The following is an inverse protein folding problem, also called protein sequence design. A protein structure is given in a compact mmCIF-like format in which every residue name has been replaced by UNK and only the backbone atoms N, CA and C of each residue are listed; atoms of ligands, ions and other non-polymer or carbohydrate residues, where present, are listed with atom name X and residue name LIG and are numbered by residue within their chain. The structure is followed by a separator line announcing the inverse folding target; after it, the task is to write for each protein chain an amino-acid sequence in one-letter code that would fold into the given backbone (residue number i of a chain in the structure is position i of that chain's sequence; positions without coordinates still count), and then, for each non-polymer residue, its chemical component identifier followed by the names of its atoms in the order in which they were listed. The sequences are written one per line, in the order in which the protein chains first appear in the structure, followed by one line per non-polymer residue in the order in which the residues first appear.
data_IF_480681741723
#
_entry.id   IF_480681741723
#
_cell.length_a   1.000
_cell.length_b   1.000
_cell.length_c   1.000
_cell.angle_alpha   90.00
_cell.angle_beta   90.00
_cell.angle_gamma   90.00
#
_symmetry.space_group_name_H-M   'P 1'
#
loop_
_entity.id
_entity.type
_entity.pdbx_description
1 polymer ?
#
# COMPACT_ATOMS: atom_id res chain seq x y z
N UNK A 1 8.54 19.25 13.09
CA UNK A 1 8.47 17.57 12.72
C UNK A 1 8.54 16.11 13.34
N UNK A 2 7.53 15.73 13.29
CA UNK A 2 7.31 14.62 13.59
C UNK A 2 7.74 13.25 12.89
N UNK A 3 8.78 12.50 13.38
CA UNK A 3 9.60 11.45 12.86
C UNK A 3 9.03 10.21 13.40
N UNK A 4 8.64 9.29 12.48
CA UNK A 4 8.28 8.05 12.93
C UNK A 4 8.00 6.69 11.93
N UNK A 5 8.64 5.54 12.41
CA UNK A 5 8.23 4.44 10.71
C UNK A 5 7.08 4.09 10.45
N UNK A 6 7.28 3.57 9.40
CA UNK A 6 5.95 2.73 9.12
C UNK A 6 5.64 1.70 9.99
N UNK A 7 4.50 2.18 10.60
CA UNK A 7 3.71 0.96 11.48
C UNK A 7 3.80 1.53 12.93
N UNK A 8 4.97 2.90 13.04
CA UNK A 8 4.92 3.47 14.82
C UNK A 8 3.80 4.18 14.67
N UNK A 9 2.90 4.39 14.42
CA UNK A 9 1.09 4.85 14.96
C UNK A 9 1.51 6.54 14.53
N UNK A 10 2.35 7.18 13.49
CA UNK A 10 2.44 8.51 13.13
C UNK A 10 0.91 8.29 12.46
N UNK A 11 -0.47 7.98 12.17
CA UNK A 11 -1.97 8.26 12.08
C UNK A 11 -2.37 8.66 13.05
N UNK A 12 -1.96 7.70 14.47
CA UNK A 12 -2.11 8.26 16.20
C UNK A 12 -1.81 9.06 16.34
N UNK A 13 -0.86 9.85 15.59
CA UNK A 13 -0.06 10.96 16.61
C UNK A 13 -1.16 12.29 15.68
N UNK A 14 -1.32 11.82 14.51
CA UNK A 14 -2.33 13.03 13.57
C UNK A 14 -3.34 13.09 14.29
N UNK A 15 -4.20 11.73 14.89
CA UNK A 15 -5.69 12.02 14.98
C UNK A 15 -5.67 12.44 16.48
N UNK A 16 -4.59 12.20 17.75
CA UNK A 16 -4.39 12.77 18.70
C UNK A 16 -3.76 14.21 18.57
N UNK A 17 -3.68 14.85 17.59
CA UNK A 17 -3.12 16.19 17.41
C UNK A 17 -4.04 16.69 16.99
N UNK A 18 -4.53 16.83 15.71
CA UNK A 18 -5.91 16.97 15.59
C UNK A 18 -7.05 17.27 16.59
N UNK A 19 -7.52 16.15 17.46
CA UNK A 19 -8.34 16.37 18.24
C UNK A 19 -7.69 17.04 19.44
N UNK A 20 -6.52 17.15 19.52
CA UNK A 20 -5.96 18.23 20.71
C UNK A 20 -6.29 19.75 20.29
N UNK A 21 -6.11 20.09 19.04
CA UNK A 21 -5.89 21.43 18.77
C UNK A 21 -7.38 21.54 18.24
N UNK A 22 -8.57 20.89 17.67
CA UNK A 22 -9.80 21.04 17.78
C UNK A 22 -10.27 21.49 19.29
N UNK A 23 -9.96 20.61 20.07
CA UNK A 23 -10.31 20.73 21.26
C UNK A 23 -9.65 22.11 22.23
N UNK A 24 -8.48 22.51 21.99
CA UNK A 24 -8.16 23.60 21.96
C UNK A 24 -8.84 25.13 21.49
N UNK A 25 -9.46 24.60 20.21
CA UNK A 25 -9.96 25.78 19.31
C UNK A 25 -10.60 25.28 18.17
N UNK A 26 -12.24 24.82 18.59
CA UNK A 26 -13.14 24.48 17.88
C UNK A 26 -12.97 25.17 16.41
N UNK A 27 -13.05 26.64 16.64
CA UNK A 27 -12.97 27.23 15.32
C UNK A 27 -11.74 27.55 14.31
N UNK A 28 -10.68 26.97 15.04
CA UNK A 28 -9.22 26.72 13.67
C UNK A 28 -9.41 25.96 13.25
N UNK A 29 -9.36 25.99 11.87
CA UNK A 29 -9.29 25.43 10.42
C UNK A 29 -8.13 24.44 10.41
N UNK A 30 -8.23 23.37 10.29
CA UNK A 30 -6.89 22.26 9.96
C UNK A 30 -7.03 21.56 9.16
N UNK A 31 -5.99 21.57 8.31
CA UNK A 31 -5.74 21.07 6.94
C UNK A 31 -4.89 19.77 6.81
N UNK A 32 -4.94 18.94 6.58
CA UNK A 32 -4.46 17.46 6.54
C UNK A 32 -3.89 17.19 4.82
N UNK A 33 -2.96 16.78 4.81
CA UNK A 33 -2.77 16.56 3.31
C UNK A 33 -1.12 15.68 2.83
N UNK A 34 -1.89 14.39 2.44
CA UNK A 34 -0.94 13.58 1.92
C UNK A 34 -0.45 13.48 0.10
N UNK A 35 0.91 12.94 -0.09
CA UNK A 35 0.74 12.68 -1.46
C UNK A 35 -0.04 11.76 -2.03
N UNK A 36 -0.76 10.49 -1.35
CA UNK A 36 -2.10 9.67 -1.68
C UNK A 36 -2.90 10.03 -1.41
N UNK A 37 -4.34 9.79 -2.09
CA UNK A 37 -5.75 9.19 -1.43
C UNK A 37 -5.50 8.13 -0.44
N UNK A 38 -4.91 7.53 -0.52
CA UNK A 38 -4.92 5.63 0.28
C UNK A 38 -3.88 6.59 1.82
N UNK A 39 -3.30 7.69 1.85
CA UNK A 39 -2.36 7.82 3.18
C UNK A 39 -3.50 8.80 3.80
N UNK A 40 -4.51 9.58 2.88
CA UNK A 40 -5.43 10.51 3.06
C UNK A 40 -6.81 9.65 4.12
N UNK A 41 -6.98 8.61 3.26
CA UNK A 41 -7.63 7.61 3.29
C UNK A 41 -7.63 7.14 5.04
N UNK A 42 -6.45 6.00 5.32
CA UNK A 42 -6.25 6.18 6.37
C UNK A 42 -5.76 6.74 7.69
N UNK A 43 -5.93 8.08 7.50
CA UNK A 43 -6.03 9.09 8.54
C UNK A 43 -7.41 9.25 8.34
N UNK A 44 -8.37 9.30 7.84
CA UNK A 44 -9.65 9.54 8.06
C UNK A 44 -10.51 8.17 8.94
N UNK A 45 -9.93 7.39 8.58
CA UNK A 45 -10.01 6.01 9.05
C UNK A 45 -9.60 6.08 10.45
N UNK A 46 -8.13 6.48 10.70
CA UNK A 46 -7.95 6.29 12.33
C UNK A 46 -8.81 7.62 13.12
N UNK A 47 -9.00 8.90 12.47
CA UNK A 47 -10.17 9.60 13.12
C UNK A 47 -11.33 9.20 13.32
N UNK A 48 -11.73 8.54 12.61
CA UNK A 48 -13.05 7.65 12.91
C UNK A 48 -12.72 6.97 14.05
N UNK A 49 -11.90 5.95 13.99
CA UNK A 49 -10.97 5.14 15.02
C UNK A 49 -11.40 5.77 16.63
N UNK A 50 -10.70 6.56 17.00
CA UNK A 50 -10.74 7.49 17.42
C UNK A 50 -11.75 8.12 18.10
N UNK A 51 -13.02 8.30 17.19
CA UNK A 51 -14.47 8.78 17.65
C UNK A 51 -14.19 10.12 17.17
N UNK A 52 -13.50 10.70 16.37
CA UNK A 52 -13.14 12.29 15.85
C UNK A 52 -14.14 12.45 14.73
N UNK A 53 -15.42 12.47 14.62
CA UNK A 53 -16.01 12.92 13.26
C UNK A 53 -16.62 13.95 12.35
N UNK A 54 -15.71 15.16 13.41
CA UNK A 54 -16.11 16.37 12.36
C UNK A 54 -15.17 16.70 11.88
N UNK A 55 -15.37 15.86 10.48
CA UNK A 55 -13.98 16.62 9.51
C UNK A 55 -14.69 16.18 8.29
N UNK A 56 -14.59 16.40 6.76
CA UNK A 56 -14.66 16.08 5.52
C UNK A 56 -13.70 15.80 4.48
N UNK A 57 -13.31 15.15 3.63
CA UNK A 57 -12.80 14.38 3.11
C UNK A 57 -13.14 15.29 1.50
N UNK A 58 -11.91 15.58 1.30
CA UNK A 58 -12.44 16.21 -0.24
C UNK A 58 -11.16 15.52 -1.14
N UNK A 59 -12.16 14.86 -2.57
CA UNK A 59 -11.86 13.75 -2.97
C UNK A 59 -11.93 14.66 -4.68
N UNK A 60 -11.22 13.58 -5.42
CA UNK A 60 -10.73 13.79 -7.03
C UNK A 60 -11.92 12.37 -7.65
N UNK A 61 -13.02 13.09 -8.17
CA UNK A 61 -13.83 11.93 -8.78
C UNK A 61 -13.27 10.60 -9.76
N UNK A 62 -12.07 10.73 -10.39
CA UNK A 62 -11.41 10.17 -11.07
C UNK A 62 -10.54 8.82 -10.12
N UNK A 63 -10.83 8.93 -8.83
CA UNK A 63 -9.67 8.67 -8.26
C UNK A 63 -10.86 7.12 -7.38
N UNK A 64 -12.32 8.07 -6.99
CA UNK A 64 -13.21 7.66 -6.43
C UNK A 64 -13.28 6.52 -7.84
N UNK A 65 -13.60 6.05 -9.27
CA UNK A 65 -13.98 5.22 -9.89
C UNK A 65 -12.42 4.20 -10.40
N UNK A 66 -11.20 4.93 -10.04
CA UNK A 66 -10.22 3.95 -10.60
C UNK A 66 -10.10 3.25 -9.16
N UNK A 67 -10.20 3.54 -8.18
CA UNK A 67 -10.32 3.04 -6.30
C UNK A 67 -11.19 2.75 -5.65
N UNK A 68 -12.68 1.78 -6.08
CA UNK A 68 -13.49 1.18 -5.18
C UNK A 68 -14.21 1.56 -4.76
N UNK A 69 -15.44 1.71 -4.80
CA UNK A 69 -16.54 2.50 -3.81
C UNK A 69 -16.36 1.67 -2.60
N UNK A 70 -16.35 0.37 -2.50
CA UNK A 70 -16.28 -0.24 -1.45
C UNK A 70 -14.93 -0.14 -0.46
N UNK A 71 -14.09 0.59 -0.98
CA UNK A 71 -13.09 0.83 0.44
C UNK A 71 -13.09 1.79 0.86
N UNK A 72 -14.48 2.64 0.69
CA UNK A 72 -14.68 3.52 2.27
C UNK A 72 -16.08 3.11 3.03
N UNK A 73 -16.08 2.35 4.06
CA UNK A 73 -17.36 2.04 4.70
C UNK A 73 -18.36 3.45 4.51
N UNK A 74 -19.67 3.15 5.22
CA UNK A 74 -20.40 4.26 4.85
C UNK A 74 -20.33 5.14 6.14
N UNK A 75 -19.45 4.96 7.09
CA UNK A 75 -18.98 6.42 8.07
C UNK A 75 -18.05 7.69 7.38
N UNK A 76 -17.29 7.09 6.40
CA UNK A 76 -16.22 7.52 5.25
C UNK A 76 -17.15 8.69 4.35
N UNK A 77 -18.05 7.51 3.93
CA UNK A 77 -18.84 7.71 2.84
C UNK A 77 -19.64 9.57 2.76
N UNK A 78 -19.98 9.60 3.96
CA UNK A 78 -21.00 10.55 4.64
C UNK A 78 -19.86 11.54 4.79
N UNK A 79 -18.73 11.95 4.68
CA UNK A 79 -17.70 12.76 5.33
C UNK A 79 -17.17 13.04 3.81
N UNK A 80 -16.98 12.14 2.76
CA UNK A 80 -16.74 12.51 1.17
C UNK A 80 -17.52 13.94 0.78
N UNK A 81 -16.50 14.67 0.22
CA UNK A 81 -17.37 15.28 -0.88
C UNK A 81 -16.48 15.58 -2.16
N UNK A 82 -17.16 15.34 -3.37
CA UNK A 82 -16.29 14.69 -4.51
C UNK A 82 -16.12 16.14 -5.52
N UNK A 83 -14.87 15.85 -6.28
CA UNK A 83 -14.60 17.47 -7.07
C UNK A 83 -14.98 17.95 -8.32
N UNK A 84 -16.42 16.99 -8.38
CA UNK A 84 -17.29 17.23 -9.52
C UNK A 84 -18.77 18.11 -8.83
N UNK A 85 -18.82 17.39 -7.68
CA UNK A 85 -19.73 18.29 -6.77
C UNK A 85 -19.61 19.39 -6.11
N UNK A 86 -18.38 20.28 -5.90
CA UNK A 86 -18.04 21.33 -5.66
C UNK A 86 -19.04 22.22 -5.84
N UNK A 87 -19.17 23.25 -4.62
CA UNK A 87 -20.00 24.39 -4.91
C UNK A 87 -19.38 25.61 -4.75
N UNK A 88 -19.65 26.38 -5.92
CA UNK A 88 -18.84 27.60 -6.60
C UNK A 88 -19.20 28.40 -5.33
N UNK A 89 -20.44 28.31 -4.65
CA UNK A 89 -21.20 29.26 -3.94
C UNK A 89 -20.79 29.04 -2.49
N UNK A 90 -20.47 30.24 -1.55
CA UNK A 90 -20.04 30.31 -0.14
C UNK A 90 -20.85 29.55 0.74
N UNK A 91 -22.21 29.86 0.11
CA UNK A 91 -23.61 28.89 0.85
C UNK A 91 -23.75 27.25 1.05
N UNK A 92 -23.06 27.22 -0.64
CA UNK A 92 -23.37 25.59 -1.09
C UNK A 92 -22.21 24.99 -0.25
N UNK A 93 -20.97 25.85 -0.21
CA UNK A 93 -19.93 24.97 0.75
C UNK A 93 -20.04 24.94 1.79
N UNK A 94 -20.66 26.15 2.27
CA UNK A 94 -20.88 25.89 4.23
C UNK A 94 -21.69 24.99 4.54
N UNK A 95 -23.09 24.17 3.64
CA UNK A 95 -23.46 23.72 3.42
C UNK A 95 -22.81 22.01 2.96
N UNK A 96 -22.02 21.99 2.39
CA UNK A 96 -21.01 20.80 2.05
C UNK A 96 -20.35 20.45 3.57
N UNK A 97 -19.76 21.53 4.10
CA UNK A 97 -18.41 21.43 5.13
C UNK A 97 -19.72 21.10 6.73
N UNK A 98 -20.89 21.36 6.86
CA UNK A 98 -21.90 21.37 7.89
C UNK A 98 -21.08 21.39 9.06
N UNK A 99 -20.25 23.09 9.30
CA UNK A 99 -19.37 23.50 9.94
C UNK A 99 -18.11 22.88 10.03
N UNK A 100 -17.43 21.77 9.62
CA UNK A 100 -16.60 21.07 10.10
C UNK A 100 -15.61 21.63 9.16
N UNK A 101 -14.32 22.05 10.67
CA UNK A 101 -13.31 22.95 10.09
C UNK A 101 -11.71 22.07 10.25
N UNK A 102 -12.18 20.65 10.41
CA UNK A 102 -11.02 19.77 10.09
C UNK A 102 -11.19 18.98 8.62
N UNK A 103 -10.34 19.38 7.72
CA UNK A 103 -10.29 19.20 5.94
C UNK A 103 -8.95 18.52 5.78
N UNK A 104 -9.26 16.97 5.01
CA UNK A 104 -8.60 16.33 4.57
C UNK A 104 -8.41 16.55 2.90
N UNK A 105 -7.50 16.07 2.31
CA UNK A 105 -7.37 15.92 1.04
C UNK A 105 -6.01 15.46 0.66
N UNK A 106 -5.82 15.02 -0.49
CA UNK A 106 -4.99 15.16 -1.34
C UNK A 106 -3.60 16.65 -1.88
N UNK A 107 -2.76 16.47 -1.39
CA UNK A 107 -1.35 17.62 -1.99
C UNK A 107 -1.92 18.44 -3.49
N UNK A 108 -2.50 17.49 -4.19
CA UNK A 108 -3.20 17.96 -5.42
C UNK A 108 -4.17 18.74 -5.41
N UNK A 109 -5.51 18.32 -4.94
CA UNK A 109 -6.31 18.67 -4.44
C UNK A 109 -6.35 19.73 -3.66
N UNK A 110 -5.19 19.86 -2.66
CA UNK A 110 -4.77 21.23 -1.93
C UNK A 110 -4.35 22.41 -2.92
N UNK A 111 -3.91 22.06 -4.01
CA UNK A 111 -3.32 22.80 -4.59
C UNK A 111 -4.81 23.87 -6.27
N UNK A 112 -5.28 22.45 -6.07
CA UNK A 112 -6.82 23.04 -7.07
C UNK A 112 -6.92 24.57 -6.70
N UNK A 113 -7.47 24.60 -7.61
CA UNK A 113 -8.44 26.20 -7.76
C UNK A 113 -9.77 25.64 -6.98
N UNK A 114 -10.13 24.55 -7.74
CA UNK A 114 -11.52 23.93 -6.97
C UNK A 114 -11.98 24.04 -5.83
N UNK A 115 -11.25 24.01 -4.56
CA UNK A 115 -11.27 24.37 -3.15
C UNK A 115 -11.25 25.53 -2.71
N UNK A 116 -11.12 26.51 -3.57
CA UNK A 116 -10.86 27.82 -3.17
C UNK A 116 -12.48 28.83 -2.42
N UNK A 117 -14.04 28.07 -2.67
CA UNK A 117 -15.11 28.14 -2.22
C UNK A 117 -14.94 27.60 -0.14
N UNK A 118 -14.30 26.56 -0.09
CA UNK A 118 -14.61 25.54 1.39
C UNK A 118 -13.18 26.52 1.64
N UNK A 119 -11.67 26.98 1.06
CA UNK A 119 -10.91 27.99 1.72
C UNK A 119 -11.65 28.88 2.25
N UNK A 120 -12.39 29.56 1.58
CA UNK A 120 -13.31 31.08 1.99
C UNK A 120 -13.92 30.66 3.38
N UNK A 121 -14.84 29.39 3.57
CA UNK A 121 -15.36 28.83 5.20
C UNK A 121 -14.19 28.41 5.78
N UNK A 122 -13.59 27.96 5.65
CA UNK A 122 -12.89 27.19 6.70
C UNK A 122 -10.78 27.61 6.10
N UNK A 123 -10.60 28.97 6.49
CA UNK A 123 -9.18 29.42 5.92
C UNK A 123 -8.34 28.64 6.65
N UNK A 124 -6.99 27.97 5.85
CA UNK A 124 -5.98 27.35 6.28
C UNK A 124 -5.14 27.48 6.67
N UNK A 125 -5.34 27.58 8.24
CA UNK A 125 -4.63 27.70 9.50
C UNK A 125 -3.65 27.41 10.02
N UNK A 126 -3.79 25.60 9.94
CA UNK A 126 -3.19 24.74 10.40
C UNK A 126 -3.08 23.65 9.46
N UNK A 127 -1.78 23.59 8.67
CA UNK A 127 -1.55 22.16 7.70
C UNK A 127 -0.61 21.23 8.52
N UNK A 128 -1.11 19.78 8.50
CA UNK A 128 -0.34 19.08 8.17
C UNK A 128 -0.38 17.88 7.24
N UNK A 129 0.77 17.95 6.98
CA UNK A 129 1.31 17.10 5.55
C UNK A 129 1.89 15.66 6.19
N UNK A 130 1.37 14.69 6.08
CA UNK A 130 1.32 13.24 6.03
C UNK A 130 2.13 12.74 4.96
N UNK A 131 3.05 11.68 5.31
CA UNK A 131 3.85 11.18 4.25
C UNK A 131 4.94 12.19 3.95
N UNK A 132 5.28 13.27 4.64
CA UNK A 132 6.49 14.27 4.23
C UNK A 132 7.47 14.09 3.64
N UNK A 133 8.15 12.56 3.97
CA UNK A 133 8.86 12.00 3.39
C UNK A 133 9.31 11.93 2.22
N UNK A 134 8.24 11.70 1.56
CA UNK A 134 7.87 11.55 0.11
C UNK A 134 7.70 12.48 -0.95
N UNK A 135 7.29 13.75 -0.28
CA UNK A 135 6.70 14.79 -1.27
C UNK A 135 7.86 15.55 -1.39
N UNK A 136 8.58 16.38 -2.69
CA UNK A 136 9.21 17.07 -2.92
C UNK A 136 9.37 18.39 -2.36
N UNK A 137 10.54 18.91 -1.95
CA UNK A 137 10.04 20.31 -1.43
C UNK A 137 9.61 21.32 -2.55
N UNK A 138 9.77 20.81 -3.63
CA UNK A 138 8.73 22.00 -4.67
C UNK A 138 7.57 22.01 -4.74
N UNK A 139 6.92 20.75 -4.18
CA UNK A 139 5.51 20.63 -4.54
C UNK A 139 4.44 21.26 -3.10
N UNK A 140 5.38 21.28 -1.80
CA UNK A 140 5.08 22.28 -0.86
C UNK A 140 5.00 24.31 -1.01
N UNK A 141 5.59 24.55 -2.08
CA UNK A 141 5.93 25.59 -2.00
C UNK A 141 4.60 26.25 -2.88
N UNK A 142 3.58 26.22 -3.77
CA UNK A 142 2.68 26.82 -4.44
C UNK A 142 1.21 26.34 -3.41
N UNK A 143 1.76 25.63 -2.37
CA UNK A 143 0.56 25.37 -1.06
C UNK A 143 0.89 26.52 0.16
N UNK A 144 2.46 26.69 0.67
CA UNK A 144 2.61 27.30 1.39
C UNK A 144 2.36 28.94 1.25
N UNK A 145 2.46 29.28 -0.25
CA UNK A 145 2.60 30.44 -1.20
C UNK A 145 1.19 30.69 -0.99
N UNK A 146 0.35 29.98 -1.39
CA UNK A 146 -1.25 30.22 -1.90
C UNK A 146 -2.26 30.44 -0.51
N UNK A 147 -1.56 30.04 1.00
CA UNK A 147 -2.07 30.39 2.31
C UNK A 147 -0.84 31.41 3.34
N UNK A 148 -0.34 31.74 3.29
CA UNK A 148 1.24 32.78 3.50
C UNK A 148 0.20 33.49 4.37
N UNK A 149 -0.80 33.95 3.92
CA UNK A 149 -1.47 35.49 4.94
C UNK A 149 -2.40 34.81 5.96
N UNK A 150 -3.20 33.14 5.98
CA UNK A 150 -3.93 32.56 6.79
C UNK A 150 -2.90 31.58 8.02
N UNK A 151 -1.99 30.98 6.89
CA UNK A 151 -1.32 29.86 7.86
C UNK A 151 -0.55 30.36 9.34
N UNK A 152 -0.99 30.14 10.29
CA UNK A 152 -0.23 30.08 11.24
C UNK A 152 0.70 29.20 11.41
N UNK A 153 0.78 27.40 10.92
CA UNK A 153 0.95 26.55 11.97
C UNK A 153 1.71 25.60 10.51
N UNK A 154 3.04 24.65 10.54
CA UNK A 154 2.53 23.69 9.66
C UNK A 154 3.47 22.57 10.76
N UNK A 155 2.48 21.35 10.21
CA UNK A 155 3.52 20.32 10.68
C UNK A 155 3.79 18.73 9.78
N UNK A 156 4.98 18.83 9.92
CA UNK A 156 5.75 17.97 8.89
C UNK A 156 5.49 16.25 9.68
N UNK A 157 5.02 15.23 8.90
CA UNK A 157 4.77 14.33 9.86
C UNK A 157 5.09 13.22 8.54
N UNK A 158 6.30 12.37 8.59
CA UNK A 158 6.98 11.58 7.55
C UNK A 158 8.06 11.12 8.42
N UNK A 159 8.42 9.63 7.67
CA UNK A 159 9.72 9.18 8.16
C UNK A 159 10.18 8.82 6.68
N UNK A 160 11.02 9.09 6.66
CA UNK A 160 11.74 8.66 4.86
C UNK A 160 12.74 7.12 5.14
N UNK A 161 12.84 6.09 6.86
CA UNK A 161 12.61 5.32 6.86
C UNK A 161 12.07 4.36 6.78
N UNK A 162 12.37 2.86 6.99
CA UNK A 162 11.39 1.71 6.64
C UNK A 162 12.64 0.59 7.26
N UNK A 163 11.22 0.17 8.28
CA UNK A 163 12.22 -1.01 9.31
C UNK A 163 10.98 -2.24 9.56
N UNK A 164 10.44 -2.30 8.08
CA UNK A 164 9.61 -3.55 8.36
C UNK A 164 10.67 -4.34 7.01
N UNK A 165 10.80 -4.47 5.94
CA UNK A 165 11.50 -5.28 5.17
C UNK A 165 12.92 -5.33 5.19
N UNK A 166 13.14 -6.51 4.78
CA UNK A 166 14.47 -6.48 4.38
C UNK A 166 15.36 -5.92 3.62
N UNK A 167 16.49 -5.43 3.95
CA UNK A 167 17.38 -4.20 3.43
C UNK A 167 17.32 -4.47 1.64
N UNK A 168 17.51 -6.01 1.03
CA UNK A 168 16.93 -6.41 -0.49
C UNK A 168 16.05 -6.02 -0.68
N UNK A 169 14.49 -6.44 -0.39
CA UNK A 169 13.42 -5.48 -1.19
C UNK A 169 13.00 -4.39 -0.45
N UNK A 170 13.47 -3.89 0.94
CA UNK A 170 13.46 -2.55 0.90
C UNK A 170 14.30 -0.99 0.22
N UNK A 171 15.76 -1.43 -0.12
CA UNK A 171 16.38 -0.95 -0.94
C UNK A 171 15.70 -0.46 -2.45
N UNK A 172 15.61 -2.29 -2.90
CA UNK A 172 14.84 -2.21 -3.99
C UNK A 172 13.41 -1.66 -4.61
N UNK A 173 12.47 -1.44 -3.73
CA UNK A 173 11.03 -0.61 -3.77
C UNK A 173 11.44 0.81 -3.59
N UNK A 174 12.75 1.46 -2.58
CA UNK A 174 13.02 2.59 -2.21
C UNK A 174 13.38 3.11 -3.64
N UNK A 175 14.08 2.45 -4.65
CA UNK A 175 14.80 2.58 -5.77
C UNK A 175 14.24 2.85 -6.70
N UNK A 176 12.92 2.12 -7.21
CA UNK A 176 12.24 1.70 -7.92
C UNK A 176 11.00 2.23 -7.96
N UNK A 177 10.51 2.57 -6.82
CA UNK A 177 9.16 3.35 -6.68
C UNK A 177 8.70 4.55 -5.99
N UNK A 178 9.79 4.51 -5.18
CA UNK A 178 10.25 5.95 -4.39
C UNK A 178 11.62 6.59 -4.61
N UNK A 179 11.87 6.31 -5.81
CA UNK A 179 12.93 7.37 -6.08
C UNK A 179 13.86 7.51 -5.18
N UNK A 180 14.04 6.46 -4.69
CA UNK A 180 15.70 6.63 -3.81
C UNK A 180 15.26 7.17 -2.75
N UNK A 181 14.27 7.48 -1.94
CA UNK A 181 13.77 9.03 -1.52
C UNK A 181 13.29 7.78 0.38
N UNK A 182 13.04 6.58 0.20
CA UNK A 182 13.11 5.82 1.37
C UNK A 182 14.87 5.57 1.81
N UNK A 183 15.25 4.76 2.59
CA UNK A 183 15.95 4.80 3.70
C UNK A 183 15.75 3.04 4.40
N UNK A 184 16.10 1.75 3.81
CA UNK A 184 16.19 0.78 4.83
C UNK A 184 16.77 0.70 6.18
N UNK A 185 15.77 0.58 7.04
CA UNK A 185 16.17 0.23 8.52
C UNK A 185 16.42 -0.39 8.74
N UNK A 186 16.72 -1.94 8.31
CA UNK A 186 16.32 -3.59 9.00
C UNK A 186 17.48 -4.07 9.20
N UNK A 187 17.07 -5.33 10.27
CA UNK A 187 18.22 -6.13 10.62
C UNK A 187 18.82 -6.79 9.79
N UNK A 188 17.89 -7.42 8.82
CA UNK A 188 17.85 -8.41 7.25
C UNK A 188 18.44 -8.11 6.50
N UNK A 189 20.06 -8.25 6.57
CA UNK A 189 20.65 -7.47 5.38
C UNK A 189 20.53 -8.76 4.42
N UNK A 190 21.00 -9.93 4.74
CA UNK A 190 21.09 -11.38 4.02
C UNK A 190 20.00 -11.31 2.62
N UNK A 191 20.85 -11.25 1.09
CA UNK A 191 20.16 -11.16 0.28
C UNK A 191 18.90 -12.10 -0.21
N UNK A 192 19.70 -13.15 0.49
CA UNK A 192 18.65 -14.71 0.73
C UNK A 192 17.23 -14.22 1.07
N UNK A 193 16.79 -13.17 1.92
CA UNK A 193 16.16 -12.75 2.29
C UNK A 193 14.51 -12.70 1.06
N UNK A 194 15.31 -12.71 -0.38
CA UNK A 194 14.29 -12.58 -1.14
C UNK A 194 15.08 -13.72 -2.37
N UNK A 195 14.03 -14.43 -2.73
CA UNK A 195 14.39 -15.48 -3.51
C UNK A 195 12.95 -15.62 -4.36
N UNK A 196 13.37 -16.46 -5.58
CA UNK A 196 12.82 -16.88 -6.68
C UNK A 196 12.54 -17.83 -6.81
N UNK A 197 11.59 -19.48 -6.90
CA UNK A 197 11.36 -20.32 -7.92
C UNK A 197 10.70 -20.26 -9.05
N UNK A 198 12.02 -21.18 -9.49
CA UNK A 198 11.78 -21.55 -10.94
C UNK A 198 11.07 -22.64 -11.60
N UNK A 199 9.54 -22.50 -11.51
CA UNK A 199 8.60 -23.28 -11.62
C UNK A 199 8.54 -23.87 -13.10
N UNK A 200 9.48 -24.44 -14.32
CA UNK A 200 9.72 -24.78 -14.81
C UNK A 200 8.15 -25.71 -15.59
N UNK A 201 7.82 -26.18 -14.98
CA UNK A 201 6.53 -27.43 -15.13
C UNK A 201 4.99 -26.58 -15.42
N UNK A 202 5.24 -25.55 -14.24
CA UNK A 202 3.52 -24.86 -14.23
C UNK A 202 3.42 -23.98 -15.25
N UNK A 203 2.06 -24.25 -15.41
CA UNK A 203 1.55 -23.53 -16.84
C UNK A 203 0.04 -23.22 -16.39
N UNK A 204 -0.19 -21.48 -16.60
CA UNK A 204 -1.60 -20.80 -16.32
C UNK A 204 -2.31 -21.45 -17.33
N UNK A 205 -3.59 -22.09 -16.23
CA UNK A 205 -4.70 -22.34 -16.92
C UNK A 205 -5.95 -21.09 -16.91
N UNK A 206 -6.63 -21.19 -17.40
CA UNK A 206 -7.60 -20.42 -17.52
C UNK A 206 -9.13 -21.44 -16.34
N UNK A 207 -9.43 -20.57 -15.53
CA UNK A 207 -10.54 -21.25 -14.62
C UNK A 207 -11.68 -20.35 -14.14
N UNK A 208 -13.25 -20.37 -14.99
CA UNK A 208 -14.02 -19.46 -15.23
C UNK A 208 -13.52 -18.09 -15.63
N UNK A 209 -13.23 -17.05 -14.99
CA UNK A 209 -13.01 -15.44 -15.29
C UNK A 209 -11.46 -15.64 -14.42
N UNK A 210 -10.66 -15.90 -13.68
CA UNK A 210 -9.41 -16.22 -13.39
C UNK A 210 -8.19 -17.20 -14.02
N UNK A 211 -7.46 -17.26 -13.43
CA UNK A 211 -6.18 -18.17 -13.57
C UNK A 211 -5.60 -19.11 -12.37
N UNK A 212 -4.88 -20.08 -12.48
CA UNK A 212 -4.59 -21.04 -11.50
C UNK A 212 -3.17 -21.49 -12.41
N UNK A 213 -2.53 -22.20 -11.67
CA UNK A 213 -1.09 -22.47 -11.78
C UNK A 213 -1.04 -23.67 -10.94
N UNK A 214 -1.41 -25.03 -11.51
CA UNK A 214 -0.85 -25.81 -10.27
C UNK A 214 0.29 -26.75 -9.98
N UNK A 215 1.49 -25.85 -11.16
CA UNK A 215 3.13 -26.35 -10.76
C UNK A 215 3.65 -25.43 -9.52
N UNK A 216 2.68 -24.02 -9.56
CA UNK A 216 2.92 -23.09 -8.66
C UNK A 216 2.51 -23.18 -7.47
N UNK A 217 1.21 -23.94 -7.27
CA UNK A 217 0.54 -24.90 -6.17
C UNK A 217 1.38 -25.63 -5.26
N UNK A 218 1.77 -26.89 -6.48
CA UNK A 218 2.47 -27.67 -5.22
C UNK A 218 3.57 -27.41 -4.99
N UNK A 219 4.65 -26.18 -5.18
CA UNK A 219 5.85 -25.34 -4.66
C UNK A 219 5.37 -24.78 -3.71
N UNK A 220 4.12 -23.56 -3.46
CA UNK A 220 3.99 -23.33 -2.89
C UNK A 220 3.25 -24.05 -1.38
N UNK A 221 2.57 -25.23 -1.79
CA UNK A 221 2.80 -26.08 -0.86
C UNK A 221 3.18 -27.28 0.08
N UNK A 222 4.76 -27.21 -0.43
CA UNK A 222 5.52 -27.22 -0.31
C UNK A 222 6.30 -26.69 0.83
N UNK A 223 6.37 -25.28 0.39
CA UNK A 223 7.17 -23.92 1.24
C UNK A 223 6.64 -23.70 2.67
N UNK A 224 5.17 -23.97 2.40
CA UNK A 224 4.23 -23.77 3.41
C UNK A 224 4.57 -24.74 4.61
N UNK A 225 4.78 -25.96 3.91
CA UNK A 225 5.40 -27.25 4.99
C UNK A 225 6.39 -26.88 5.38
N UNK A 226 7.08 -26.28 4.52
CA UNK A 226 9.01 -26.01 5.37
C UNK A 226 9.22 -24.98 6.33
N UNK A 227 8.50 -24.08 5.91
CA UNK A 227 7.94 -23.21 7.44
C UNK A 227 7.20 -23.40 8.02
N UNK A 228 5.96 -24.73 8.21
CA UNK A 228 5.48 -25.24 9.08
C UNK A 228 6.30 -26.05 10.47
N UNK A 229 7.19 -27.03 9.62
CA UNK A 229 7.92 -27.67 9.94
C UNK A 229 9.05 -26.72 11.29
N UNK A 230 9.59 -25.49 10.31
CA UNK A 230 10.25 -24.64 11.58
C UNK A 230 9.67 -23.79 12.01
N UNK A 231 8.52 -24.02 12.43
CA UNK A 231 7.76 -23.10 13.74
C UNK A 231 7.64 -21.72 12.55
N UNK A 232 7.83 -21.31 11.47
CA UNK A 232 8.13 -20.32 10.80
C UNK A 232 6.84 -19.27 10.77
N UNK A 233 6.04 -18.07 10.97
CA UNK A 233 5.07 -17.65 10.73
C UNK A 233 5.00 -17.38 9.02
N UNK A 234 4.16 -17.38 8.48
CA UNK A 234 4.32 -17.32 7.12
C UNK A 234 2.92 -17.02 6.28
N UNK A 235 2.51 -16.17 5.35
CA UNK A 235 1.37 -15.98 4.54
C UNK A 235 1.79 -16.40 3.05
N UNK A 236 0.55 -16.52 2.44
CA UNK A 236 0.86 -16.63 0.87
C UNK A 236 -0.49 -15.28 -0.30
N UNK A 237 0.35 -14.98 -0.89
CA UNK A 237 -0.15 -14.18 -1.35
C UNK A 237 -0.47 -14.59 -3.06
N UNK A 238 -1.24 -14.24 -3.68
CA UNK A 238 -1.58 -15.03 -4.96
C UNK A 238 -2.71 -14.05 -5.75
N UNK A 239 -2.29 -13.32 -6.91
CA UNK A 239 -3.31 -12.56 -7.60
C UNK A 239 -4.50 -12.94 -8.17
N UNK A 240 -4.61 -14.12 -7.89
CA UNK A 240 -6.03 -14.47 -8.63
C UNK A 240 -7.08 -15.46 -7.71
N UNK A 241 -8.37 -15.34 -7.85
CA UNK A 241 -8.82 -15.92 -6.97
C UNK A 241 -8.66 -17.61 -6.74
N UNK A 242 -9.03 -18.07 -8.37
CA UNK A 242 -8.97 -19.07 -8.80
C UNK A 242 -7.63 -20.18 -8.26
N UNK A 243 -6.57 -19.36 -8.12
CA UNK A 243 -5.35 -19.70 -7.68
C UNK A 243 -5.12 -19.78 -6.07
N UNK A 244 -5.85 -18.68 -5.48
CA UNK A 244 -6.29 -19.18 -4.29
C UNK A 244 -6.93 -20.09 -3.76
N UNK A 245 -7.93 -20.26 -3.82
CA UNK A 245 -9.03 -21.23 -4.26
C UNK A 245 -7.56 -22.80 -3.98
N UNK A 246 -7.19 -22.54 -5.05
CA UNK A 246 -6.22 -24.19 -5.39
C UNK A 246 -5.11 -23.79 -4.32
N UNK A 247 -4.41 -23.11 -4.28
CA UNK A 247 -3.72 -23.35 -2.56
C UNK A 247 -4.79 -23.63 -1.46
N UNK A 248 -5.55 -23.18 -0.95
CA UNK A 248 -5.99 -23.15 0.02
C UNK A 248 -6.48 -24.56 0.41
N UNK A 249 -7.16 -25.22 -0.76
CA UNK A 249 -7.28 -26.74 -1.10
C UNK A 249 -6.24 -28.04 -1.66
N UNK A 250 -4.90 -27.47 -1.98
CA UNK A 250 -3.94 -28.05 -1.62
C UNK A 250 -3.45 -28.24 0.01
N UNK A 251 -3.15 -26.95 0.78
CA UNK A 251 -2.94 -26.94 1.97
C UNK A 251 -4.12 -27.66 2.97
N UNK A 252 -5.14 -27.95 2.81
CA UNK A 252 -6.49 -28.76 3.29
C UNK A 252 -6.32 -30.32 3.37
N UNK A 253 -5.42 -30.52 1.94
CA UNK A 253 -5.20 -31.83 1.36
C UNK A 253 -4.11 -32.12 1.96
N UNK A 254 -2.95 -31.21 2.42
CA UNK A 254 -1.43 -31.67 2.76
C UNK A 254 -1.55 -31.57 4.70
N UNK A 255 -2.78 -31.65 5.23
CA UNK A 255 -3.16 -30.97 6.91
C UNK A 255 -2.62 -30.28 6.89
N UNK A 256 -2.32 -28.97 6.47
CA UNK A 256 -1.62 -27.59 6.78
C UNK A 256 -2.68 -26.79 7.24
N UNK A 257 -2.47 -25.58 8.50
CA UNK A 257 -2.73 -24.78 8.35
C UNK A 257 -3.72 -23.69 6.96
N UNK A 258 -4.52 -23.50 6.53
CA UNK A 258 -5.32 -22.72 5.72
C UNK A 258 -6.44 -21.62 6.03
N UNK A 259 -6.50 -22.03 7.12
CA UNK A 259 -7.15 -20.76 7.82
C UNK A 259 -6.79 -19.43 7.56
N UNK A 260 -7.50 -18.09 6.77
CA UNK A 260 -6.58 -16.93 7.41
C UNK A 260 -5.07 -16.90 6.86
N UNK A 261 -4.64 -17.72 6.36
CA UNK A 261 -3.13 -17.97 5.34
C UNK A 261 -3.05 -17.54 3.79
N UNK A 262 -4.20 -18.28 3.24
CA UNK A 262 -3.60 -17.04 1.58
C UNK A 262 -4.59 -16.36 1.34
N UNK A 263 -4.17 -15.28 0.41
CA UNK A 263 -5.04 -13.78 0.55
C UNK A 263 -4.68 -13.61 -0.71
N UNK A 264 -5.47 -12.76 -1.56
CA UNK A 264 -5.15 -11.92 -2.82
C UNK A 264 -5.21 -10.83 -2.11
N UNK A 265 -4.22 -10.09 -3.13
CA UNK A 265 -3.21 -8.76 -3.22
C UNK A 265 -4.25 -7.80 -2.26
N UNK A 266 -5.35 -7.88 -2.86
CA UNK A 266 -6.71 -6.48 -2.44
C UNK A 266 -6.65 -7.13 -1.20
N UNK A 267 -7.12 -8.08 -0.67
CA UNK A 267 -7.39 -8.76 0.74
C UNK A 267 -6.53 -8.37 1.69
N UNK A 268 -5.01 -8.36 1.42
CA UNK A 268 -3.70 -8.73 1.93
C UNK A 268 -3.70 -7.32 1.82
N UNK A 269 -4.10 -6.21 1.92
CA UNK A 269 -4.26 -4.52 2.25
C UNK A 269 -4.22 -4.60 3.81
N UNK A 270 -3.37 -3.88 4.63
CA UNK A 270 -3.05 -3.62 5.75
C UNK A 270 -2.82 -4.58 6.97
N UNK A 271 -2.39 -6.02 6.07
CA UNK A 271 -2.47 -7.34 6.60
C UNK A 271 -0.83 -7.29 6.40
N UNK A 272 -0.04 -7.95 7.20
CA UNK A 272 1.60 -8.15 7.11
C UNK A 272 2.21 -9.44 8.04
N UNK A 273 2.88 -10.36 6.88
CA UNK A 273 3.80 -11.48 7.19
C UNK A 273 5.39 -11.68 7.68
N UNK A 274 5.77 -12.41 8.92
CA UNK A 274 7.20 -12.48 9.02
C UNK A 274 7.59 -13.10 7.65
N UNK A 275 7.24 -14.37 6.66
CA UNK A 275 7.45 -15.22 5.73
C UNK A 275 6.46 -14.68 4.68
N UNK A 276 6.29 -14.47 3.71
CA UNK A 276 5.68 -14.47 2.36
C UNK A 276 6.32 -15.19 1.22
N UNK A 277 5.15 -15.82 1.18
CA UNK A 277 5.05 -17.01 -0.24
C UNK A 277 4.36 -16.21 -1.60
N UNK A 278 4.72 -15.85 -2.59
CA UNK A 278 4.11 -14.90 -3.45
C UNK A 278 3.84 -16.45 -4.69
N UNK A 279 2.50 -16.52 -5.11
CA UNK A 279 2.51 -17.18 -6.54
C UNK A 279 1.80 -16.37 -7.36
N UNK A 280 3.20 -16.30 -8.67
CA UNK A 280 2.44 -15.33 -9.66
C UNK A 280 1.66 -16.22 -11.00
N UNK A 281 1.17 -17.13 -10.77
CA UNK A 281 0.43 -17.60 -11.57
C UNK A 281 1.05 -17.85 -12.90
N UNK A 282 0.82 -16.90 -14.05
CA UNK A 282 1.09 -15.91 -15.32
C UNK A 282 2.57 -16.49 -16.00
N UNK A 283 2.23 -17.26 -17.23
CA UNK A 283 3.00 -17.59 -17.86
C UNK A 283 3.16 -17.40 -19.05
N UNK A 284 2.26 -16.84 -19.57
CA UNK A 284 2.26 -16.29 -21.08
C UNK A 284 1.88 -14.94 -21.14
N UNK A 285 1.04 -14.09 -20.55
CA UNK A 285 0.74 -12.51 -20.77
C UNK A 285 0.59 -12.10 -19.51
N UNK A 286 1.43 -11.01 -19.25
CA UNK A 286 1.70 -9.83 -18.10
C UNK A 286 0.79 -10.08 -17.10
N UNK A 287 -0.42 -9.97 -17.76
CA UNK A 287 -1.86 -9.78 -16.46
C UNK A 287 -2.03 -9.22 -15.41
N UNK A 288 -2.09 -9.53 -14.23
CA UNK A 288 -1.95 -8.73 -13.08
C UNK A 288 -0.17 -8.12 -13.00
N UNK A 289 0.27 -8.13 -13.27
CA UNK A 289 2.05 -7.78 -13.00
C UNK A 289 2.13 -6.14 -14.18
N UNK A 290 0.73 -5.90 -14.81
CA UNK A 290 0.83 -4.45 -15.39
C UNK A 290 0.75 -3.39 -14.72
N UNK A 291 0.16 -3.93 -13.15
CA UNK A 291 -0.42 -2.91 -12.12
C UNK A 291 0.58 -3.06 -10.95
N UNK A 292 1.86 -1.63 -11.55
CA UNK A 292 2.73 -1.84 -10.94
C UNK A 292 2.31 -1.31 -8.92
N UNK A 293 1.18 -0.83 -8.94
CA UNK A 293 0.52 -0.05 -7.30
C UNK A 293 0.44 -1.45 -6.71
N UNK A 294 -0.32 -2.44 -7.55
CA UNK A 294 -0.95 -3.83 -6.65
C UNK A 294 0.18 -4.60 -6.74
N UNK A 295 1.28 -4.53 -7.45
CA UNK A 295 2.28 -5.29 -7.27
C UNK A 295 3.43 -4.92 -6.21
N UNK A 296 3.51 -3.48 -5.76
CA UNK A 296 4.17 -2.92 -4.91
C UNK A 296 3.41 -3.40 -3.50
N UNK A 297 2.47 -3.48 -3.57
CA UNK A 297 1.64 -3.30 -2.24
C UNK A 297 1.55 -5.30 -1.78
N UNK A 298 1.90 -6.01 -3.11
CA UNK A 298 2.25 -7.18 -2.67
C UNK A 298 3.44 -7.85 -2.56
N UNK A 299 4.97 -6.36 -2.78
CA UNK A 299 6.31 -6.48 -2.52
C UNK A 299 6.70 -6.09 -0.66
N UNK A 300 5.69 -5.24 -0.93
CA UNK A 300 6.08 -4.18 0.68
C UNK A 300 4.98 -5.03 1.72
N UNK A 301 4.46 -6.59 1.77
CA UNK A 301 4.63 -7.40 2.89
C UNK A 301 4.99 -8.35 3.91
N UNK A 302 6.44 -8.43 3.66
CA UNK A 302 7.40 -8.96 4.21
C UNK A 302 8.02 -8.26 5.27
N UNK A 303 8.38 -8.94 6.25
CA UNK A 303 9.17 -8.42 7.65
C UNK A 303 10.77 -9.48 7.35
N UNK A 304 10.63 -10.88 7.07
CA UNK A 304 11.98 -11.49 7.09
C UNK A 304 11.95 -12.40 5.97
N UNK A 305 11.21 -12.72 5.20
CA UNK A 305 11.91 -13.40 4.61
C UNK A 305 10.87 -13.10 3.02
N UNK A 306 10.92 -13.23 1.64
CA UNK A 306 9.89 -13.26 0.64
C UNK A 306 10.56 -14.44 -0.55
N UNK A 307 9.19 -15.26 -0.67
CA UNK A 307 9.95 -16.37 -1.78
C UNK A 307 8.48 -16.26 -2.63
N UNK A 308 9.20 -15.85 -4.00
CA UNK A 308 8.58 -15.83 -5.30
C UNK A 308 8.64 -17.12 -6.25
N UNK A 309 6.85 -17.72 -6.17
CA UNK A 309 6.96 -19.11 -7.29
C UNK A 309 6.49 -18.08 -8.83
N UNK A 310 7.44 -18.45 -10.02
CA UNK A 310 7.19 -17.99 -11.03
C UNK A 310 8.03 -18.84 -12.34
N UNK A 311 7.47 -18.44 -13.57
CA UNK A 311 8.44 -19.18 -14.18
C UNK A 311 9.75 -17.78 -14.89
N UNK A 312 10.70 -18.73 -14.52
CA UNK A 312 12.14 -17.78 -15.11
C UNK A 312 11.88 -17.27 -16.45
N UNK A 313 11.81 -17.94 -17.36
CA UNK A 313 11.84 -17.64 -18.96
C UNK A 313 10.48 -16.61 -18.85
N UNK A 314 9.45 -16.53 -17.89
CA UNK A 314 8.50 -15.52 -18.66
C UNK A 314 8.79 -14.15 -17.42
N UNK A 315 9.35 -14.10 -16.62
CA UNK A 315 9.19 -12.99 -15.82
C UNK A 315 10.82 -12.31 -16.57
N UNK A 316 11.55 -12.76 -16.89
CA UNK A 316 12.93 -12.29 -17.75
C UNK A 316 12.06 -12.35 -19.50
N UNK A 317 11.07 -12.77 -19.41
CA UNK A 317 10.63 -11.89 -21.15
C UNK A 317 10.69 -10.46 -21.30
N UNK A 318 10.60 -10.02 -22.88
CA UNK A 318 10.93 -8.65 -23.31
C UNK A 318 9.47 -7.61 -22.60
N UNK A 319 8.12 -8.56 -22.63
CA UNK A 319 7.08 -8.04 -22.06
C UNK A 319 7.25 -8.00 -20.56
N UNK A 320 7.80 -8.68 -19.90
CA UNK A 320 7.52 -8.84 -17.89
C UNK A 320 8.93 -8.11 -17.79
N UNK A 321 9.78 -7.85 -18.01
CA UNK A 321 11.10 -7.46 -17.64
C UNK A 321 11.29 -6.46 -16.79
N UNK A 322 10.53 -5.54 -17.72
CA UNK A 322 10.45 -4.37 -17.13
C UNK A 322 9.05 -3.43 -15.97
N UNK A 323 8.46 -4.77 -15.68
CA UNK A 323 7.35 -5.06 -14.31
C UNK A 323 8.64 -4.91 -13.19
N UNK A 324 7.68 -4.62 -12.33
CA UNK A 324 8.64 -4.53 -10.77
C UNK A 324 9.08 -5.44 -10.33
N UNK A 325 8.39 -6.71 -10.87
CA UNK A 325 8.57 -8.37 -10.59
C UNK A 325 9.77 -8.56 -11.24
N UNK A 326 9.77 -7.99 -12.29
CA UNK A 326 10.91 -8.58 -13.89
C UNK A 326 12.05 -7.89 -13.38
N UNK A 327 12.15 -6.36 -12.69
CA UNK A 327 13.36 -5.71 -12.41
C UNK A 327 13.82 -6.10 -10.93
N UNK A 328 12.92 -6.76 -9.81
CA UNK A 328 13.35 -7.07 -8.73
C UNK A 328 13.89 -8.14 -9.09
N UNK A 329 14.05 -9.37 -10.21
CA UNK A 329 14.29 -10.59 -10.36
C UNK A 329 15.69 -10.44 -11.03
N UNK A 330 15.61 -9.12 -12.13
CA UNK A 330 17.37 -8.56 -12.54
C UNK A 330 17.95 -7.99 -11.63
N UNK A 331 17.05 -7.64 -10.72
CA UNK A 331 18.36 -6.71 -9.35
C UNK A 331 18.95 -7.88 -8.83
N UNK A 332 18.41 -8.98 -8.18
CA UNK A 332 19.05 -9.86 -7.61
C UNK A 332 19.72 -10.83 -8.07
N UNK A 333 19.99 -11.07 -9.11
CA UNK A 333 20.64 -11.97 -10.10
C UNK A 333 20.29 -13.40 -10.41
N UNK A 334 20.87 -14.11 -11.23
CA UNK A 334 20.93 -15.45 -11.21
C UNK A 334 20.72 -16.51 -9.97
N UNK A 335 21.85 -16.43 -9.13
CA UNK A 335 21.89 -16.88 -7.82
C UNK A 335 20.68 -16.94 -6.62
N UNK A 336 19.75 -15.89 -6.82
CA UNK A 336 18.50 -15.97 -6.06
C UNK A 336 17.58 -16.99 -6.51
N UNK A 337 17.65 -17.39 -8.29
CA UNK A 337 16.78 -18.11 -8.44
C UNK A 337 17.13 -19.69 -7.41
N UNK A 338 16.26 -20.47 -6.82
CA UNK A 338 16.19 -22.25 -6.52
C UNK A 338 15.58 -22.78 -7.83
N UNK A 339 15.68 -23.89 -8.33
CA UNK A 339 14.91 -24.91 -8.94
C UNK A 339 13.92 -25.38 -8.09
N UNK A 340 12.56 -25.93 -8.81
CA UNK A 340 11.59 -26.45 -7.92
C UNK A 340 12.17 -27.63 -7.53
N UNK A 341 13.22 -28.86 -8.18
CA UNK A 341 13.52 -29.89 -8.00
C UNK A 341 14.64 -29.89 -6.21
N UNK A 342 14.89 -28.99 -6.42
CA UNK A 342 15.38 -28.22 -4.52
C UNK A 342 14.57 -27.88 -3.60
N UNK A 343 13.51 -27.61 -3.34
CA UNK A 343 12.59 -27.00 -2.89
C UNK A 343 11.72 -28.70 -2.63
N UNK A 344 11.23 -29.34 -3.52
CA UNK A 344 10.63 -30.37 -3.70
C UNK A 344 11.45 -31.30 -2.83
N UNK A 345 12.68 -31.71 -2.87
CA UNK A 345 14.00 -32.01 -1.94
C UNK A 345 13.82 -31.65 -0.45
N UNK A 346 12.88 -30.52 -0.19
CA UNK A 346 13.33 -29.86 0.90
C UNK A 346 14.75 -28.59 1.31
N UNK A 347 15.60 -28.50 0.20
CA UNK A 347 16.81 -28.05 0.10
C UNK A 347 16.52 -26.48 -0.50
N UNK A 348 16.79 -25.44 0.82
CA UNK A 348 16.27 -24.21 0.41
C UNK A 348 17.97 -23.41 0.70
N UNK A 349 19.07 -24.16 0.70
CA UNK A 349 20.30 -23.81 1.34
C UNK A 349 21.04 -22.09 0.01
#
# INVERSE_FOLDING_TARGET
MIHGPPGTGKTTVIAAAVTSFHHADPQRSIWIAAQSNVAVKNIAEKLCDVGFHDFKLLVSRDFYFDWHEHLYGDVLQARCIFSDEFSNSTVGAERQLLGARVILCTLSMMSSRSIATFIRIAPVQTIIFDEASQIEVGDYVPVIHSFSSTLRKIVFIGDNKQYRMPCVIGDFISENVYHGQLTTCHNTTDPKACRFIDVKGGNEAKQGHSWVNHGEVINVCRLARLHQDRNKSYRIITPYDAQRNAIENGLKNANLPWENIVFNVDSFQGNEGDHIIVSVVRTRNIGFLENERRTNVMLTRCKQSMTICTRRAFISSPQVSGTLIGRLAASLGPGMWIDQRDVLNGNLS
#
